data_IF_250797089771
#
_entry.id   IF_250797089771
#
_cell.length_a   1.000
_cell.length_b   1.000
_cell.length_c   1.000
_cell.angle_alpha   90.00
_cell.angle_beta   90.00
_cell.angle_gamma   90.00
#
_symmetry.space_group_name_H-M   'P 1'
#
loop_
_entity.id
_entity.type
_entity.pdbx_description
1 polymer ?
#
# COMPACT_ATOMS: atom_id res chain seq x y z
N UNK A 1 35.03 -44.26 50.89
CA UNK A 1 33.78 -43.57 52.36
C UNK A 1 34.87 -42.66 52.41
N UNK A 2 34.58 -41.31 52.69
CA UNK A 2 33.81 -40.78 52.45
C UNK A 2 34.53 -39.00 52.10
N UNK A 3 33.39 -38.13 51.45
CA UNK A 3 33.93 -36.66 50.79
C UNK A 3 33.41 -36.24 52.30
N UNK A 4 34.10 -35.08 52.06
CA UNK A 4 33.63 -34.12 52.92
C UNK A 4 33.86 -32.30 51.89
N UNK A 5 32.86 -32.21 51.85
CA UNK A 5 33.06 -30.96 50.89
C UNK A 5 33.17 -29.54 51.84
N UNK A 6 33.72 -28.25 51.54
CA UNK A 6 33.72 -27.33 51.93
C UNK A 6 33.18 -26.02 50.72
N UNK A 7 32.23 -25.74 51.02
CA UNK A 7 31.42 -24.38 50.19
C UNK A 7 32.09 -23.14 49.89
N UNK A 8 31.69 -22.20 49.05
CA UNK A 8 32.93 -21.11 48.76
C UNK A 8 31.45 -20.31 48.59
N UNK A 9 31.03 -19.24 49.38
CA UNK A 9 30.18 -18.41 49.22
C UNK A 9 29.97 -17.51 48.03
N UNK A 10 29.18 -17.51 47.35
CA UNK A 10 29.34 -16.78 45.96
C UNK A 10 28.30 -15.39 46.54
N UNK A 11 29.43 -14.14 46.33
CA UNK A 11 29.06 -12.62 46.69
C UNK A 11 28.26 -12.33 45.47
N UNK A 12 26.82 -11.89 45.48
CA UNK A 12 26.00 -11.48 44.43
C UNK A 12 26.20 -10.15 44.37
N UNK A 13 26.81 -10.00 43.56
CA UNK A 13 27.05 -8.09 42.82
C UNK A 13 26.17 -8.21 41.67
N UNK A 14 24.82 -7.09 42.28
CA UNK A 14 23.92 -7.16 41.20
C UNK A 14 24.46 -5.87 41.02
N UNK A 15 24.42 -5.58 39.40
CA UNK A 15 24.83 -4.94 38.54
C UNK A 15 24.01 -4.53 37.66
N UNK A 16 23.00 -3.66 38.10
CA UNK A 16 22.17 -2.87 37.22
C UNK A 16 22.81 -2.82 36.11
N UNK A 17 22.28 -3.61 35.23
CA UNK A 17 22.91 -3.47 33.79
C UNK A 17 21.68 -3.03 32.65
N UNK A 18 21.64 -1.33 32.61
CA UNK A 18 21.44 -1.26 31.78
C UNK A 18 21.26 -1.13 30.35
N UNK A 19 20.78 -2.53 29.87
CA UNK A 19 21.36 -2.51 28.31
C UNK A 19 20.73 -1.63 26.98
N UNK A 20 20.76 -0.40 26.98
CA UNK A 20 20.78 0.68 26.01
C UNK A 20 21.71 0.34 24.73
N UNK A 21 21.74 -0.53 24.48
CA UNK A 21 22.60 -0.58 22.96
C UNK A 21 21.69 -0.25 21.94
N UNK A 22 21.84 1.15 21.48
CA UNK A 22 20.89 1.44 20.18
C UNK A 22 21.94 0.64 19.01
N UNK A 23 21.20 0.05 18.08
CA UNK A 23 21.92 -0.98 16.98
C UNK A 23 22.02 0.79 16.58
N UNK A 24 23.09 0.73 15.38
CA UNK A 24 23.48 1.61 14.28
C UNK A 24 21.90 1.34 13.69
N UNK A 25 21.49 0.55 13.33
CA UNK A 25 20.36 0.59 12.44
C UNK A 25 18.93 1.45 13.02
N UNK A 26 19.13 1.22 14.22
CA UNK A 26 17.74 2.15 15.18
C UNK A 26 17.79 3.56 15.02
N UNK A 27 19.16 4.23 14.97
CA UNK A 27 19.75 5.52 14.66
C UNK A 27 19.72 5.46 13.39
N UNK A 28 19.97 5.03 11.97
CA UNK A 28 19.37 5.15 10.98
C UNK A 28 17.74 5.27 10.81
N UNK A 29 16.79 4.70 11.36
CA UNK A 29 15.66 4.44 11.26
C UNK A 29 15.06 5.70 12.10
N UNK A 30 15.57 6.54 13.05
CA UNK A 30 15.02 7.49 13.64
C UNK A 30 15.61 9.21 12.87
N UNK A 31 16.95 8.80 11.96
CA UNK A 31 17.19 9.44 10.78
C UNK A 31 15.75 9.72 9.89
N UNK A 32 15.92 8.50 9.16
CA UNK A 32 15.01 8.66 7.88
C UNK A 32 13.77 8.91 8.43
N UNK A 33 13.18 8.61 9.83
CA UNK A 33 11.95 8.62 9.66
C UNK A 33 11.34 10.37 10.26
N UNK A 34 12.02 10.90 10.45
CA UNK A 34 12.60 12.45 10.32
C UNK A 34 12.35 13.00 9.20
N UNK A 35 12.66 12.63 7.97
CA UNK A 35 12.74 13.24 6.54
C UNK A 35 11.32 12.54 5.73
N UNK A 36 10.46 11.90 6.11
CA UNK A 36 9.66 11.02 5.54
C UNK A 36 7.96 12.12 5.64
N UNK A 37 7.45 11.77 4.46
CA UNK A 37 5.95 12.34 4.83
C UNK A 37 5.25 11.54 5.59
N UNK A 38 4.04 12.14 5.71
CA UNK A 38 3.11 11.55 6.74
C UNK A 38 2.59 9.88 6.04
N UNK A 39 2.61 9.42 4.70
CA UNK A 39 2.27 8.67 3.52
C UNK A 39 3.57 7.64 3.23
N UNK A 40 5.08 8.13 3.71
CA UNK A 40 5.47 7.36 3.09
C UNK A 40 6.18 6.40 3.94
N UNK A 41 6.53 5.25 3.78
CA UNK A 41 7.29 3.96 4.80
C UNK A 41 8.38 4.34 4.57
N UNK A 42 9.06 3.91 5.35
CA UNK A 42 11.08 3.70 5.21
C UNK A 42 11.69 2.50 5.09
N UNK A 43 12.44 2.41 4.25
CA UNK A 43 13.64 1.16 3.89
C UNK A 43 14.90 2.06 3.76
N UNK A 44 16.30 1.61 4.91
CA UNK A 44 17.58 1.65 4.99
C UNK A 44 17.96 0.58 5.32
N UNK A 45 18.92 0.43 4.70
CA UNK A 45 20.33 -0.79 5.78
C UNK A 45 19.29 -1.80 5.49
N UNK A 46 19.51 -2.31 7.08
CA UNK A 46 18.47 -4.09 7.12
C UNK A 46 17.05 -4.01 7.27
N UNK A 47 16.47 -2.25 6.88
CA UNK A 47 15.38 -2.11 7.93
C UNK A 47 14.53 -1.12 6.86
N UNK A 48 12.96 -2.67 6.64
CA UNK A 48 12.09 -2.42 6.01
C UNK A 48 11.18 -1.87 6.83
N UNK A 49 9.82 -1.31 6.64
CA UNK A 49 9.17 -1.03 7.35
C UNK A 49 7.84 -2.08 7.14
N UNK A 50 7.44 -2.81 7.83
CA UNK A 50 6.65 -3.87 7.64
C UNK A 50 5.46 -3.80 6.79
N UNK A 51 4.77 -2.58 6.58
CA UNK A 51 3.73 -2.58 5.86
C UNK A 51 4.39 -2.59 4.31
N UNK A 52 5.56 -2.45 3.81
CA UNK A 52 6.42 -2.33 2.63
C UNK A 52 6.11 -3.97 2.32
N UNK A 53 5.42 -3.99 1.34
CA UNK A 53 5.34 -6.03 1.40
C UNK A 53 5.03 -5.93 0.04
N UNK A 54 5.43 -6.99 -0.78
CA UNK A 54 5.47 -7.34 -2.40
C UNK A 54 4.32 -7.70 -2.66
N UNK A 55 3.85 -7.65 -3.82
CA UNK A 55 2.71 -7.46 -4.47
C UNK A 55 1.91 -6.04 -4.80
N UNK A 56 2.58 -5.62 -3.78
CA UNK A 56 1.84 -3.84 -3.67
C UNK A 56 2.80 -2.90 -4.97
N UNK A 57 1.43 -1.81 -5.28
CA UNK A 57 2.52 -0.73 -5.73
C UNK A 57 2.41 0.41 -5.20
N UNK A 58 4.04 0.76 -5.13
CA UNK A 58 4.94 1.95 -4.30
C UNK A 58 5.15 3.24 -5.57
N UNK A 59 5.71 3.97 -5.38
CA UNK A 59 6.03 5.15 -5.76
C UNK A 59 7.45 5.57 -5.01
N UNK A 60 8.46 5.44 -5.07
CA UNK A 60 9.58 5.34 -4.69
C UNK A 60 10.75 6.54 -4.93
N UNK A 61 10.81 7.13 -3.74
CA UNK A 61 12.43 8.31 -3.68
C UNK A 61 13.25 7.85 -2.71
N UNK A 62 14.34 8.24 -3.21
CA UNK A 62 15.59 9.35 -1.96
C UNK A 62 15.12 9.63 -1.25
N UNK A 63 15.86 9.34 0.07
CA UNK A 63 15.05 10.44 1.45
C UNK A 63 16.08 11.83 1.07
N UNK A 64 15.37 12.64 1.64
CA UNK A 64 16.09 13.94 1.30
C UNK A 64 16.52 14.37 -0.19
N UNK A 65 16.03 13.96 -0.99
CA UNK A 65 16.15 13.89 -2.55
C UNK A 65 14.82 14.51 -3.08
N UNK A 66 15.29 15.44 -3.79
CA UNK A 66 13.39 15.12 -4.72
C UNK A 66 13.64 13.99 -5.56
N UNK A 67 14.69 13.37 -5.96
CA UNK A 67 14.57 12.45 -6.94
C UNK A 67 13.57 11.00 -6.84
N UNK A 68 13.13 10.65 -7.73
CA UNK A 68 12.24 9.31 -7.99
C UNK A 68 13.28 8.67 -8.25
N UNK A 69 13.06 7.19 -8.46
CA UNK A 69 13.24 6.36 -8.89
C UNK A 69 12.10 5.74 -9.74
N UNK A 70 12.30 5.20 -10.94
CA UNK A 70 11.77 5.08 -11.67
C UNK A 70 10.94 5.87 -12.41
N UNK A 71 11.14 7.08 -13.02
CA UNK A 71 10.64 8.23 -13.66
C UNK A 71 9.65 8.94 -12.68
N UNK A 72 9.77 8.36 -11.32
CA UNK A 72 8.58 8.85 -10.64
C UNK A 72 6.98 7.79 -10.40
N UNK A 73 7.23 6.72 -11.58
CA UNK A 73 6.01 5.68 -11.67
C UNK A 73 6.17 4.91 -10.33
N UNK A 74 4.87 4.82 -10.08
CA UNK A 74 4.35 3.69 -9.38
C UNK A 74 4.78 2.24 -9.88
N UNK A 75 5.34 1.56 -9.27
CA UNK A 75 5.58 0.28 -9.74
C UNK A 75 5.68 -1.20 -8.54
N UNK A 76 4.71 -2.26 -9.09
CA UNK A 76 4.34 -3.03 -8.53
C UNK A 76 6.04 -3.81 -7.45
N UNK A 77 5.99 -3.78 -6.16
CA UNK A 77 6.80 -4.51 -5.81
C UNK A 77 7.23 -5.93 -5.53
N UNK A 78 8.07 -6.64 -6.51
CA UNK A 78 7.73 -8.37 -6.76
C UNK A 78 8.31 -9.04 -5.25
N UNK A 79 9.46 -8.03 -4.97
CA UNK A 79 10.31 -8.55 -3.88
C UNK A 79 11.13 -7.96 -2.76
N UNK A 80 11.53 -8.41 -1.72
CA UNK A 80 12.30 -7.82 -0.70
C UNK A 80 13.41 -9.00 -0.35
N UNK A 81 14.55 -8.85 -0.64
CA UNK A 81 15.54 -9.91 -0.57
C UNK A 81 15.92 -10.03 0.94
N UNK A 82 16.30 -11.45 1.16
CA UNK A 82 17.25 -11.17 2.75
C UNK A 82 18.49 -10.75 2.43
N UNK A 83 19.46 -11.03 3.49
CA UNK A 83 20.52 -10.24 3.81
C UNK A 83 20.67 -8.86 4.91
N UNK A 84 21.82 -8.05 4.97
CA UNK A 84 21.84 -6.88 5.63
C UNK A 84 21.38 -5.63 4.23
N UNK A 85 21.74 -5.73 3.21
CA UNK A 85 21.34 -4.99 2.10
C UNK A 85 20.91 -5.65 1.65
N UNK A 86 19.31 -5.18 1.67
CA UNK A 86 18.03 -6.21 0.92
C UNK A 86 17.95 -5.54 -0.70
N UNK A 87 17.65 -6.60 -1.56
CA UNK A 87 17.54 -6.44 -2.10
C UNK A 87 16.01 -6.28 -2.87
N UNK A 88 15.75 -4.81 -3.25
CA UNK A 88 14.23 -4.52 -3.24
C UNK A 88 14.35 -4.86 -5.40
N UNK A 89 13.29 -5.51 -5.75
CA UNK A 89 12.80 -5.73 -6.54
C UNK A 89 11.62 -5.36 -7.34
N UNK A 90 11.17 -4.57 -8.06
CA UNK A 90 10.28 -4.23 -8.96
C UNK A 90 9.79 -5.03 -10.09
N UNK A 91 8.64 -4.77 -10.64
CA UNK A 91 8.01 -5.07 -11.76
C UNK A 91 9.09 -4.49 -12.89
N UNK A 92 9.24 -5.10 -14.03
CA UNK A 92 10.18 -4.90 -15.38
C UNK A 92 9.37 -5.30 -16.27
N UNK A 93 9.50 -4.41 -17.44
CA UNK A 93 8.63 -5.17 -18.93
C UNK A 93 9.75 -6.06 -19.43
N UNK A 94 11.53 -6.35 -18.83
CA UNK A 94 12.06 -6.98 -19.52
C UNK A 94 12.26 -8.01 -18.76
N UNK A 95 12.08 -9.27 -19.43
CA UNK A 95 12.25 -10.67 -18.22
C UNK A 95 13.93 -11.19 -17.98
N UNK A 96 14.49 -10.91 -18.99
CA UNK A 96 15.65 -11.37 -19.44
C UNK A 96 16.93 -10.00 -18.42
N UNK A 97 16.64 -9.00 -19.12
CA UNK A 97 17.31 -7.78 -17.61
C UNK A 97 16.55 -7.01 -17.24
N UNK A 98 16.09 -7.69 -15.55
CA UNK A 98 15.16 -6.62 -14.81
C UNK A 98 15.87 -5.55 -14.27
N UNK A 99 15.97 -4.13 -14.75
CA UNK A 99 16.60 -3.34 -14.44
C UNK A 99 16.05 -2.52 -12.84
N UNK A 100 14.37 -2.83 -12.52
CA UNK A 100 14.28 -1.99 -11.77
C UNK A 100 14.49 -3.28 -10.15
N UNK A 101 16.02 -3.18 -9.92
CA UNK A 101 15.91 -3.63 -8.51
C UNK A 101 17.14 -2.66 -7.90
N UNK A 102 16.81 -2.21 -6.36
CA UNK A 102 18.23 -1.88 -6.23
C UNK A 102 18.52 -2.34 -4.52
N UNK A 103 19.50 -2.08 -3.91
CA UNK A 103 19.66 -2.19 -2.49
C UNK A 103 19.46 -1.61 -1.32
N UNK A 104 18.72 -1.91 -0.45
CA UNK A 104 18.54 -0.76 0.48
C UNK A 104 19.29 0.03 1.32
N UNK A 105 20.72 -0.08 1.15
CA UNK A 105 21.77 0.54 1.72
C UNK A 105 22.60 1.04 0.49
N UNK A 106 22.28 1.12 -0.37
CA UNK A 106 22.56 1.71 -1.60
C UNK A 106 23.00 3.24 -1.80
N UNK A 107 21.70 3.70 -1.09
CA UNK A 107 21.36 5.17 -0.46
C UNK A 107 21.89 5.54 0.79
N UNK A 108 22.55 5.79 1.13
CA UNK A 108 23.15 6.41 3.35
C UNK A 108 21.60 6.51 3.53
N UNK A 109 20.85 7.48 3.01
CA UNK A 109 19.80 8.29 3.04
C UNK A 109 18.51 7.58 3.75
N UNK A 110 18.67 6.22 2.51
CA UNK A 110 17.68 5.43 2.75
C UNK A 110 16.41 6.02 1.59
N UNK A 111 15.34 5.30 1.26
CA UNK A 111 14.17 5.33 0.25
C UNK A 111 12.97 5.55 1.39
N UNK A 112 12.16 6.52 0.52
CA UNK A 112 10.43 6.63 0.99
C UNK A 112 9.82 6.19 -0.02
N UNK A 113 8.82 5.08 0.89
CA UNK A 113 8.44 4.33 -0.28
C UNK A 113 6.42 5.29 0.14
N UNK A 114 6.33 5.93 -0.82
CA UNK A 114 5.03 6.06 -1.11
C UNK A 114 3.82 5.11 -1.49
N UNK A 115 2.83 4.49 -0.76
CA UNK A 115 2.21 3.33 -1.38
C UNK A 115 0.96 3.64 -2.39
N UNK A 116 0.88 3.29 -3.27
CA UNK A 116 -0.25 3.49 -4.90
C UNK A 116 -1.34 2.31 -4.59
N UNK A 117 -2.74 2.91 -4.14
CA UNK A 117 -3.74 1.59 -4.05
C UNK A 117 -4.86 2.04 -5.28
N UNK A 118 -4.74 3.19 -5.84
CA UNK A 118 -5.80 3.78 -7.12
C UNK A 118 -4.83 4.68 -7.87
N UNK A 119 -4.66 4.32 -9.33
CA UNK A 119 -4.14 4.98 -10.27
C UNK A 119 -4.69 5.47 -11.20
N UNK A 120 -4.10 6.66 -11.92
CA UNK A 120 -4.69 7.60 -12.86
C UNK A 120 -5.02 6.67 -14.32
N UNK A 121 -6.40 6.71 -14.68
CA UNK A 121 -6.25 5.49 -15.79
C UNK A 121 -7.38 4.41 -15.22
N UNK A 122 -7.34 3.86 -14.11
CA UNK A 122 -7.97 3.12 -13.15
C UNK A 122 -9.85 3.44 -13.69
N UNK A 123 -10.52 2.71 -13.84
CA UNK A 123 -11.65 2.39 -14.46
C UNK A 123 -12.86 1.68 -13.28
N UNK A 124 -13.48 2.15 -12.71
CA UNK A 124 -14.79 1.35 -11.47
C UNK A 124 -15.87 1.90 -12.05
N UNK A 125 -16.86 0.45 -11.69
CA UNK A 125 -17.95 0.33 -11.57
C UNK A 125 -18.72 0.81 -10.50
N UNK A 126 -19.76 1.95 -10.59
CA UNK A 126 -20.57 2.82 -9.26
C UNK A 126 -21.74 1.73 -9.02
N UNK A 127 -21.21 1.37 -7.91
CA UNK A 127 -22.78 0.70 -7.43
C UNK A 127 -23.37 1.71 -6.21
N UNK A 128 -24.74 1.21 -5.64
CA UNK A 128 -25.42 1.70 -4.38
C UNK A 128 -24.93 1.05 -3.51
N UNK A 129 -24.50 1.05 -3.06
CA UNK A 129 -24.60 0.45 -1.41
C UNK A 129 -25.74 -0.13 -1.29
N UNK A 130 -26.05 -1.36 -0.28
CA UNK A 130 -27.18 -2.15 -0.41
C UNK A 130 -27.89 -2.03 1.06
N UNK A 131 -29.22 -1.55 0.56
CA UNK A 131 -30.66 -1.43 0.56
C UNK A 131 -31.37 0.09 -0.25
N UNK A 132 -30.47 0.42 -1.29
CA UNK A 132 -31.13 1.19 -2.05
C UNK A 132 -32.58 0.04 -3.03
N UNK A 133 -33.47 0.55 -3.52
CA UNK A 133 -34.28 0.00 -4.16
C UNK A 133 -33.88 -1.03 -5.59
N UNK A 134 -32.68 -0.60 -5.87
CA UNK A 134 -31.93 -1.14 -7.43
C UNK A 134 -31.10 -1.91 -7.53
N UNK A 135 -30.94 -2.93 -6.65
CA UNK A 135 -30.07 -3.99 -6.06
C UNK A 135 -28.33 -3.69 -6.45
N UNK A 136 -27.86 -4.54 -6.85
CA UNK A 136 -25.98 -4.52 -6.86
C UNK A 136 -25.94 -4.41 -8.16
N UNK A 137 -26.76 -3.87 -8.84
CA UNK A 137 -26.65 -3.23 -10.52
C UNK A 137 -25.76 -2.10 -10.72
N UNK A 138 -24.47 -2.24 -11.47
CA UNK A 138 -24.08 -1.11 -11.67
C UNK A 138 -24.65 -0.08 -12.56
N UNK A 139 -24.65 0.94 -11.95
CA UNK A 139 -25.26 2.48 -11.99
C UNK A 139 -24.41 3.36 -13.01
N UNK A 140 -23.18 3.29 -13.39
CA UNK A 140 -22.39 3.93 -14.35
C UNK A 140 -21.10 3.67 -13.98
N UNK A 141 -20.03 4.19 -14.65
CA UNK A 141 -18.59 3.89 -14.69
C UNK A 141 -17.98 5.24 -14.74
N UNK A 142 -16.95 5.01 -13.75
CA UNK A 142 -16.10 6.10 -13.88
C UNK A 142 -14.61 5.78 -14.51
N UNK A 143 -13.70 6.70 -14.94
CA UNK A 143 -12.35 6.85 -14.41
C UNK A 143 -11.77 7.86 -13.66
N UNK A 144 -10.57 7.45 -12.95
CA UNK A 144 -9.57 8.15 -12.78
C UNK A 144 -8.80 8.95 -13.40
N UNK A 145 -9.21 10.54 -13.06
CA UNK A 145 -8.55 11.32 -14.34
C UNK A 145 -6.77 12.04 -13.34
N UNK A 146 -6.99 12.14 -11.97
CA UNK A 146 -6.13 12.71 -11.35
C UNK A 146 -5.99 12.37 -9.59
N UNK A 147 -4.92 12.28 -9.11
CA UNK A 147 -5.02 11.88 -7.51
C UNK A 147 -4.71 12.98 -6.91
N UNK A 148 -5.44 13.46 -6.32
CA UNK A 148 -5.41 14.40 -5.38
C UNK A 148 -4.73 15.07 -3.90
N UNK A 149 -4.51 14.28 -3.65
CA UNK A 149 -3.37 13.45 -2.47
C UNK A 149 -2.68 12.64 -2.55
N UNK A 150 -1.58 12.41 -1.55
CA UNK A 150 -0.99 11.03 -1.27
C UNK A 150 -1.79 9.98 -1.14
N UNK A 151 -1.77 8.85 -0.78
CA UNK A 151 -2.42 7.89 -0.09
C UNK A 151 -1.98 6.97 0.77
N UNK A 152 -2.50 7.44 2.30
CA UNK A 152 -2.02 6.98 3.19
C UNK A 152 -2.97 5.44 3.63
N UNK A 153 -1.97 4.83 4.03
CA UNK A 153 -2.36 3.21 4.87
C UNK A 153 -3.04 3.48 5.96
N UNK A 154 -4.03 2.78 6.03
CA UNK A 154 -4.60 2.95 7.39
C UNK A 154 -4.95 1.79 7.98
N UNK A 155 -5.07 0.69 7.02
CA UNK A 155 -5.29 -1.01 8.00
C UNK A 155 -4.81 -1.58 7.08
N UNK A 156 -3.89 -3.19 7.82
CA UNK A 156 -3.26 -3.79 6.94
C UNK A 156 -3.73 -5.39 8.32
N UNK A 157 -4.40 -6.03 7.10
CA UNK A 157 -4.73 -7.79 7.74
C UNK A 157 -4.80 -9.02 7.25
N UNK A 158 -4.80 -9.67 7.54
CA UNK A 158 -4.50 -11.46 6.79
C UNK A 158 -6.30 -11.55 7.29
N UNK A 159 -6.53 -12.45 5.45
CA UNK A 159 -7.82 -12.84 5.59
C UNK A 159 -7.93 -13.85 6.61
N UNK A 160 -9.06 -14.74 6.81
CA UNK A 160 -9.07 -16.02 7.65
C UNK A 160 -8.63 -17.05 7.44
N UNK A 161 -8.08 -17.29 6.11
CA UNK A 161 -7.48 -18.10 5.31
C UNK A 161 -5.99 -17.94 5.65
N UNK A 162 -5.56 -16.74 6.25
CA UNK A 162 -4.09 -16.64 6.52
C UNK A 162 -3.15 -16.52 5.89
N UNK A 163 -3.33 -15.80 4.10
CA UNK A 163 -2.57 -16.40 3.07
C UNK A 163 -3.50 -15.05 2.02
N UNK A 164 -4.37 -14.31 1.79
CA UNK A 164 -5.01 -13.58 1.64
C UNK A 164 -4.49 -12.36 2.48
N UNK A 165 -3.89 -11.45 1.77
CA UNK A 165 -3.90 -9.96 2.40
C UNK A 165 -4.51 -8.83 2.00
N UNK A 166 -5.07 -7.94 3.02
CA UNK A 166 -5.61 -6.97 2.94
C UNK A 166 -5.20 -5.54 3.14
N UNK A 167 -5.59 -4.43 2.69
CA UNK A 167 -5.04 -3.24 3.10
C UNK A 167 -5.90 -2.21 2.74
N UNK A 168 -6.44 -0.77 3.47
CA UNK A 168 -7.46 -0.17 3.44
C UNK A 168 -6.45 0.91 2.94
N UNK A 169 -6.73 1.79 2.43
CA UNK A 169 -5.76 3.50 1.99
C UNK A 169 -6.98 4.44 2.30
N UNK A 170 -6.37 5.76 2.44
CA UNK A 170 -7.65 7.26 2.04
C UNK A 170 -6.92 7.28 0.93
N UNK A 171 -8.03 7.52 0.10
CA UNK A 171 -7.92 8.10 -1.76
C UNK A 171 -8.49 9.29 -1.82
N UNK A 172 -8.53 10.23 -2.38
CA UNK A 172 -8.46 11.48 -2.64
C UNK A 172 -8.11 11.68 -4.29
N UNK A 173 -9.03 11.64 -5.16
CA UNK A 173 -8.89 11.84 -6.64
C UNK A 173 -10.18 12.61 -7.14
N UNK A 174 -9.79 12.97 -8.57
CA UNK A 174 -11.09 13.76 -9.42
C UNK A 174 -11.29 12.21 -10.08
N UNK A 175 -12.29 11.96 -10.61
CA UNK A 175 -12.62 10.94 -11.43
C UNK A 175 -13.73 11.31 -12.70
N UNK A 176 -13.61 10.96 -13.72
CA UNK A 176 -14.59 11.61 -15.17
C UNK A 176 -15.55 10.39 -15.03
N UNK A 177 -16.95 10.53 -14.96
CA UNK A 177 -17.90 9.94 -15.04
C UNK A 177 -18.25 9.43 -16.82
N UNK A 178 -17.76 8.52 -17.01
CA UNK A 178 -18.07 7.75 -18.58
C UNK A 178 -19.61 7.27 -18.82
N UNK A 179 -19.96 6.56 -17.60
CA UNK A 179 -21.55 6.40 -18.03
C UNK A 179 -22.47 6.75 -16.66
N UNK A 180 -23.66 6.66 -17.22
CA UNK A 180 -24.52 6.91 -15.85
C UNK A 180 -25.81 7.11 -16.42
N UNK A 181 -26.87 5.69 -15.04
CA UNK A 181 -27.79 5.52 -15.44
C UNK A 181 -28.62 6.57 -15.03
N UNK A 182 -30.39 6.31 -14.69
CA UNK A 182 -31.25 7.10 -14.17
C UNK A 182 -31.00 7.40 -12.40
N UNK A 183 -30.30 6.76 -12.10
CA UNK A 183 -30.32 6.58 -10.51
C UNK A 183 -29.06 7.90 -10.16
N UNK A 184 -27.86 8.05 -11.16
CA UNK A 184 -26.86 8.55 -10.61
C UNK A 184 -27.37 10.20 -11.34
N UNK A 185 -28.20 10.55 -12.49
CA UNK A 185 -28.56 11.05 -12.63
C UNK A 185 -29.50 11.60 -11.66
N UNK A 186 -30.55 11.34 -11.14
CA UNK A 186 -31.20 11.75 -9.93
C UNK A 186 -30.06 12.12 -8.98
N UNK A 187 -29.44 11.74 -9.23
CA UNK A 187 -28.00 12.31 -7.89
C UNK A 187 -27.50 13.70 -8.09
N UNK A 188 -27.89 14.20 -9.88
CA UNK A 188 -27.17 15.09 -10.19
C UNK A 188 -26.13 14.93 -10.81
N UNK A 189 -25.51 13.17 -10.73
CA UNK A 189 -24.30 13.08 -11.82
C UNK A 189 -24.76 12.55 -13.22
N UNK A 190 -23.76 13.38 -13.82
CA UNK A 190 -23.82 13.24 -15.73
C UNK A 190 -22.58 12.19 -16.04
N UNK A 191 -22.93 11.75 -17.00
CA UNK A 191 -21.94 11.45 -17.90
C UNK A 191 -20.78 12.67 -18.35
N UNK A 192 -19.45 11.98 -18.31
CA UNK A 192 -18.62 13.18 -18.70
C UNK A 192 -18.50 14.45 -17.91
N UNK A 193 -19.24 14.32 -16.39
CA UNK A 193 -19.00 15.24 -15.62
C UNK A 193 -17.69 14.83 -14.82
N UNK A 194 -16.69 15.70 -14.07
CA UNK A 194 -15.56 15.25 -13.42
C UNK A 194 -15.96 15.43 -11.76
N UNK A 195 -16.15 14.88 -11.31
CA UNK A 195 -16.28 14.58 -9.86
C UNK A 195 -14.75 14.59 -8.85
N UNK A 196 -14.76 15.37 -7.74
CA UNK A 196 -14.11 14.78 -6.65
C UNK A 196 -14.55 13.70 -6.09
N UNK A 197 -13.47 12.76 -5.70
CA UNK A 197 -14.08 11.71 -4.77
C UNK A 197 -12.88 11.17 -3.36
N UNK A 198 -13.13 10.81 -2.11
CA UNK A 198 -12.77 11.20 -0.82
C UNK A 198 -13.30 9.85 -0.41
N UNK A 199 -12.45 8.61 -0.15
CA UNK A 199 -12.75 7.12 0.33
C UNK A 199 -11.75 6.88 0.80
N UNK A 200 -12.12 5.28 1.35
CA UNK A 200 -10.95 4.34 1.74
C UNK A 200 -11.29 3.28 0.44
N UNK A 201 -10.04 3.36 -0.44
CA UNK A 201 -9.92 2.26 -1.09
C UNK A 201 -9.50 0.73 -0.61
N UNK A 202 -10.33 -0.23 -0.53
CA UNK A 202 -9.89 -1.80 -0.09
C UNK A 202 -9.42 -2.48 -1.40
N UNK A 203 -8.08 -2.66 -0.95
CA UNK A 203 -6.95 -3.66 -2.29
C UNK A 203 -6.54 -5.26 -1.10
N UNK A 204 -7.18 -6.59 -2.28
CA UNK A 204 -6.67 -7.48 -1.68
C UNK A 204 -5.86 -8.40 -2.56
N UNK A 205 -4.24 -8.67 -1.98
CA UNK A 205 -3.66 -9.86 -2.47
C UNK A 205 -3.86 -11.32 -1.89
N UNK A 206 -4.79 -11.80 -3.32
CA UNK A 206 -4.88 -13.10 -3.35
C UNK A 206 -3.84 -14.15 -2.78
N UNK A 207 -3.57 -15.00 -2.50
CA UNK A 207 -2.51 -16.30 -2.21
C UNK A 207 -1.94 -16.37 -3.77
N UNK A 208 -2.68 -16.97 -4.34
CA UNK A 208 -2.21 -16.96 -6.25
C UNK A 208 -1.81 -15.78 -6.54
N UNK A 209 -2.15 -15.07 -6.34
CA UNK A 209 -1.80 -13.45 -6.74
C UNK A 209 -0.70 -12.75 -6.83
N UNK A 210 0.40 -12.49 -7.75
CA UNK A 210 1.65 -11.93 -7.30
C UNK A 210 0.96 -10.23 -7.35
N UNK A 211 0.02 -10.05 -7.90
CA UNK A 211 -0.65 -9.12 -7.66
C UNK A 211 -1.51 -8.16 -7.03
N UNK A 212 -2.07 -7.00 -6.15
CA UNK A 212 -2.81 -6.61 -5.21
C UNK A 212 -3.60 -5.95 -6.51
N UNK A 213 -5.19 -6.31 -6.11
CA UNK A 213 -6.55 -5.53 -6.78
C UNK A 213 -7.23 -4.59 -6.17
N UNK A 214 -7.64 -3.41 -6.22
CA UNK A 214 -8.65 -3.12 -5.87
C UNK A 214 -9.96 -4.02 -5.75
N UNK A 215 -10.81 -4.36 -4.15
CA UNK A 215 -11.88 -5.01 -4.52
C UNK A 215 -13.08 -3.35 -4.39
N UNK A 216 -13.14 -2.61 -3.46
CA UNK A 216 -13.78 -1.58 -3.71
C UNK A 216 -13.61 -0.58 -2.82
N UNK A 217 -13.82 0.84 -3.34
CA UNK A 217 -13.51 1.70 -2.63
C UNK A 217 -14.72 2.61 -1.73
N UNK A 218 -15.10 2.61 -0.85
CA UNK A 218 -16.41 2.97 0.31
C UNK A 218 -15.95 4.82 -0.17
N UNK A 219 -16.76 5.39 -0.67
CA UNK A 219 -17.04 6.43 -0.88
C UNK A 219 -17.50 7.39 0.89
N UNK A 220 -16.66 7.92 1.22
CA UNK A 220 -16.82 8.91 2.89
C UNK A 220 -18.24 10.11 2.58
N UNK A 221 -18.62 10.06 3.11
CA UNK A 221 -19.71 10.60 3.65
C UNK A 221 -19.55 12.57 3.40
N UNK A 222 -20.04 13.58 1.99
CA UNK A 222 -19.47 14.69 1.90
C UNK A 222 -18.69 14.19 0.30
N UNK A 223 -18.24 13.38 -0.23
CA UNK A 223 -18.42 12.98 -1.56
C UNK A 223 -19.20 12.98 -2.59
N UNK A 224 -19.62 13.59 -3.68
CA UNK A 224 -20.32 13.44 -4.92
C UNK A 224 -21.59 12.24 -4.81
N UNK A 225 -20.78 11.15 -4.49
CA UNK A 225 -20.75 9.97 -5.05
C UNK A 225 -21.54 8.97 -3.48
N UNK A 226 -21.51 9.79 -2.14
CA UNK A 226 -21.83 9.62 -1.14
C UNK A 226 -23.35 8.49 -1.38
N UNK A 227 -22.81 7.38 -0.41
CA UNK A 227 -24.45 6.12 -0.21
C UNK A 227 -23.95 5.15 -1.93
N UNK A 228 -22.81 5.55 -2.47
CA UNK A 228 -22.42 4.39 -3.21
C UNK A 228 -21.12 4.42 -3.12
N UNK A 229 -20.64 3.05 -3.36
CA UNK A 229 -19.42 2.05 -3.80
C UNK A 229 -18.90 2.01 -5.12
N UNK A 230 -17.58 2.44 -5.46
CA UNK A 230 -16.63 1.82 -6.16
C UNK A 230 -16.50 0.36 -6.34
N UNK A 231 -16.50 -0.12 -7.29
CA UNK A 231 -15.34 -1.40 -8.00
C UNK A 231 -14.80 -2.21 -8.77
N UNK A 232 -13.93 -3.07 -9.70
CA UNK A 232 -13.64 -2.84 -10.58
C UNK A 232 -14.81 -3.63 -11.45
N UNK A 233 -14.04 -2.72 -12.74
CA UNK A 233 -15.43 -3.49 -13.79
C UNK A 233 -15.42 -4.48 -13.90
N UNK A 234 -16.93 -4.79 -13.83
CA UNK A 234 -17.21 -6.65 -13.81
C UNK A 234 -16.68 -7.10 -15.34
N UNK A 235 -15.76 -8.27 -15.14
CA UNK A 235 -15.19 -8.53 -16.50
C UNK A 235 -16.07 -9.05 -17.64
N UNK A 236 -16.58 -8.53 -18.41
CA UNK A 236 -17.66 -8.87 -19.42
C UNK A 236 -16.57 -9.93 -20.16
N UNK A 237 -17.23 -11.14 -19.74
CA UNK A 237 -16.46 -12.58 -20.33
C UNK A 237 -17.08 -11.70 -22.00
N UNK A 238 -16.01 -12.21 -22.45
CA UNK A 238 -15.71 -11.93 -23.80
C UNK A 238 -16.37 -13.68 -24.49
N UNK A 239 -17.77 -13.14 -24.61
CA UNK A 239 -18.72 -14.49 -25.63
C UNK A 239 -17.66 -14.12 -27.20
N UNK A 240 -16.84 -14.81 -27.23
CA UNK A 240 -16.51 -15.46 -28.33
C UNK A 240 -18.03 -15.97 -29.63
N UNK A 241 -18.33 -15.23 -30.17
CA UNK A 241 -19.18 -16.03 -31.30
C UNK A 241 -18.34 -16.87 -32.34
#
# INVERSE_FOLDING_TARGET
MTQGALEFGATEGKVNGVKNEVTIDDLRVKDIDGRLDGHELAVIGTHVDRRVIPGFMYRVRVTGSPDYLFDGQAMLLESVGRGYGKRITFESESYNEPRNYFYSDTAPEGYAFAPIAIRVGDQLDILPISGAAHGEKSCGRLQVINLTRPQHEIAMWLGDDSRTLWKSFEVHFTAKVLSATDLLLSCRVRSWTSIDCVGVCHVVRKRSSKRAEIDHVDLKAGSCLAGFRLVPPSSRHHHHL
#
